data_IF_356286073775
#
_entry.id   IF_356286073775
#
_cell.length_a   1.000
_cell.length_b   1.000
_cell.length_c   1.000
_cell.angle_alpha   90.00
_cell.angle_beta   90.00
_cell.angle_gamma   90.00
#
_symmetry.space_group_name_H-M   'P 1'
#
loop_
_entity.id
_entity.type
_entity.pdbx_description
1 polymer ?
#
# COMPACT_ATOMS: atom_id res chain seq x y z
N UNK A 1 15.72 7.79 0.96
CA UNK A 1 15.20 8.43 0.87
C UNK A 1 15.59 9.94 1.45
N UNK A 2 15.01 9.96 2.47
CA UNK A 2 16.11 11.36 3.15
C UNK A 2 18.09 10.89 3.22
N UNK A 3 18.14 10.04 4.14
CA UNK A 3 19.77 10.03 3.86
C UNK A 3 19.83 10.04 2.23
N UNK A 4 19.63 9.42 1.47
CA UNK A 4 20.77 9.00 0.02
C UNK A 4 19.77 9.81 -1.22
N UNK A 5 18.72 10.72 -0.62
CA UNK A 5 17.85 11.60 -2.10
C UNK A 5 17.60 10.49 -3.36
N UNK A 6 17.40 9.63 -2.58
CA UNK A 6 16.97 8.29 -3.97
C UNK A 6 15.84 7.50 -3.60
N UNK A 7 14.49 7.55 -4.66
CA UNK A 7 13.92 6.20 -4.23
C UNK A 7 14.05 5.09 -3.85
N UNK A 8 13.41 4.68 -2.99
CA UNK A 8 13.86 3.24 -2.34
C UNK A 8 12.23 2.23 -2.75
N UNK A 9 12.71 1.10 -2.72
CA UNK A 9 11.70 -0.15 -2.97
C UNK A 9 11.44 -1.28 -2.44
N UNK A 10 9.99 -1.33 -2.10
CA UNK A 10 10.06 -3.02 -1.24
C UNK A 10 9.28 -3.71 -2.08
N UNK A 11 10.05 -4.77 -2.62
CA UNK A 11 9.60 -5.94 -2.93
C UNK A 11 9.13 -7.19 -2.13
N UNK A 12 8.30 -7.45 -2.35
CA UNK A 12 7.59 -8.87 -1.83
C UNK A 12 7.18 -9.88 -2.43
N UNK A 13 8.28 -10.83 -1.99
CA UNK A 13 7.86 -12.28 -2.92
C UNK A 13 7.55 -13.50 -2.34
N UNK A 14 6.90 -14.95 -2.55
CA UNK A 14 6.54 -15.62 -2.09
C UNK A 14 5.06 -16.42 -2.39
N UNK A 15 5.25 -17.50 -2.52
CA UNK A 15 3.66 -18.02 -3.10
C UNK A 15 2.61 -17.66 -1.83
N UNK A 16 1.55 -18.34 -2.98
CA UNK A 16 0.17 -17.60 -2.40
C UNK A 16 -0.13 -17.99 -1.08
N UNK A 17 -0.50 -17.23 -0.33
CA UNK A 17 -0.99 -17.25 1.64
C UNK A 17 0.69 -17.03 2.51
N UNK A 18 2.42 -17.02 1.72
CA UNK A 18 3.05 -16.46 2.35
C UNK A 18 2.93 -15.35 2.86
N UNK A 19 1.89 -14.37 3.54
CA UNK A 19 1.80 -13.24 4.29
C UNK A 19 2.53 -11.62 3.35
N UNK A 20 2.92 -11.79 2.02
CA UNK A 20 3.06 -11.02 1.47
C UNK A 20 1.77 -9.62 1.47
N UNK A 21 0.57 -9.54 1.46
CA UNK A 21 -0.47 -8.70 1.37
C UNK A 21 -0.32 -7.82 2.94
N UNK A 22 0.01 -9.07 3.94
CA UNK A 22 -0.12 -8.07 5.42
C UNK A 22 1.30 -7.66 5.25
N UNK A 23 2.24 -8.08 5.05
CA UNK A 23 3.75 -7.02 5.15
C UNK A 23 3.22 -6.26 4.42
N UNK A 24 2.94 -5.90 3.05
CA UNK A 24 2.49 -4.63 2.62
C UNK A 24 1.59 -3.60 3.36
N UNK A 25 0.09 -3.77 3.49
CA UNK A 25 -0.45 -3.97 4.68
C UNK A 25 0.53 -2.69 5.88
N UNK A 26 1.03 -3.51 6.01
CA UNK A 26 1.52 -3.09 7.72
C UNK A 26 2.70 -2.07 7.52
N UNK A 27 3.51 -2.54 6.34
CA UNK A 27 4.82 -1.73 6.19
C UNK A 27 4.09 0.05 5.61
N UNK A 28 2.94 0.07 4.75
CA UNK A 28 1.98 1.23 4.26
C UNK A 28 1.97 1.78 5.51
N UNK A 29 1.42 0.89 6.86
CA UNK A 29 0.75 1.63 7.62
C UNK A 29 1.89 2.26 8.65
N UNK A 30 2.74 1.53 9.05
CA UNK A 30 3.76 2.26 9.80
C UNK A 30 4.79 3.59 9.02
N UNK A 31 4.36 3.38 7.69
CA UNK A 31 4.73 4.68 7.03
C UNK A 31 4.58 6.10 7.29
N UNK A 32 2.90 5.46 7.13
CA UNK A 32 2.01 6.80 6.99
C UNK A 32 1.58 7.38 8.81
N UNK A 33 1.85 6.40 9.62
CA UNK A 33 1.96 6.89 10.97
C UNK A 33 3.48 7.94 11.08
N UNK A 34 4.60 7.51 10.56
CA UNK A 34 5.55 8.39 10.90
C UNK A 34 5.91 9.57 10.01
N UNK A 35 5.11 9.72 8.78
CA UNK A 35 4.64 10.70 7.38
C UNK A 35 3.96 11.71 7.64
N UNK A 36 2.80 11.15 7.78
CA UNK A 36 1.44 11.81 7.95
C UNK A 36 1.51 13.12 8.88
N UNK A 37 0.98 14.18 7.97
CA UNK A 37 1.04 15.31 8.60
C UNK A 37 0.12 15.59 9.58
N UNK A 38 0.30 16.67 10.98
CA UNK A 38 -0.99 16.25 11.67
C UNK A 38 -1.97 17.23 11.52
N UNK A 39 -2.85 16.28 12.09
CA UNK A 39 -4.62 17.07 12.05
C UNK A 39 -4.50 18.60 11.71
N UNK A 40 -5.74 18.58 10.98
CA UNK A 40 -5.83 19.76 10.02
C UNK A 40 -4.28 20.66 9.47
N UNK A 41 -3.72 20.19 9.01
CA UNK A 41 -2.63 20.31 7.73
C UNK A 41 -3.36 19.40 6.95
N UNK A 42 -2.64 20.25 5.60
CA UNK A 42 -2.73 19.59 4.41
C UNK A 42 -2.20 18.36 3.97
N UNK A 43 -2.80 16.77 4.04
CA UNK A 43 -2.48 16.01 3.87
C UNK A 43 -2.56 14.68 5.00
N UNK A 44 -3.10 15.57 6.13
CA UNK A 44 -3.49 14.88 7.45
C UNK A 44 -4.66 13.50 7.09
N UNK A 45 -5.65 13.70 6.12
CA UNK A 45 -6.42 12.68 5.48
C UNK A 45 -5.97 11.61 5.14
N UNK A 46 -4.60 11.76 4.28
CA UNK A 46 -4.10 10.42 3.69
C UNK A 46 -4.07 9.42 4.82
N UNK A 47 -3.75 9.82 6.45
CA UNK A 47 -3.94 8.59 7.26
C UNK A 47 -4.94 8.12 7.16
N UNK A 48 -6.62 8.40 6.68
CA UNK A 48 -7.54 7.49 6.75
C UNK A 48 -8.07 7.46 5.49
N UNK A 49 -7.47 7.72 4.31
CA UNK A 49 -7.80 7.49 3.14
C UNK A 49 -6.90 6.35 2.48
N UNK A 50 -6.17 6.49 2.59
CA UNK A 50 -4.68 5.28 2.28
C UNK A 50 -5.70 4.09 2.63
N UNK A 51 -5.41 3.35 3.91
CA UNK A 51 -6.16 2.13 4.20
C UNK A 51 -7.53 1.90 3.88
N UNK A 52 -8.55 3.23 3.81
CA UNK A 52 -9.64 3.34 2.96
C UNK A 52 -9.68 2.67 1.40
N UNK A 53 -8.91 3.10 0.69
CA UNK A 53 -8.72 2.87 -0.69
C UNK A 53 -7.93 1.36 -0.87
N UNK A 54 -7.02 1.12 -0.33
CA UNK A 54 -6.48 -0.33 0.28
C UNK A 54 -7.65 -1.14 0.39
N UNK A 55 -8.73 -0.72 1.34
CA UNK A 55 -9.45 -1.71 1.73
C UNK A 55 -10.67 -1.58 0.24
N UNK A 56 -10.67 -0.75 -0.28
CA UNK A 56 -11.69 -0.89 -1.43
C UNK A 56 -11.39 -1.71 -2.71
N UNK A 57 -9.71 -1.32 -2.58
CA UNK A 57 -9.40 -2.43 -3.68
C UNK A 57 -9.48 -4.38 -3.73
N UNK A 58 -8.93 -4.23 -2.30
CA UNK A 58 -8.92 -5.63 -1.87
C UNK A 58 -10.35 -6.43 -1.91
N UNK A 59 -11.55 -5.61 -1.46
CA UNK A 59 -12.89 -5.62 -1.91
C UNK A 59 -13.15 -6.29 -2.93
N UNK A 60 -13.12 -5.81 -4.04
CA UNK A 60 -12.74 -6.35 -5.38
C UNK A 60 -12.03 -7.12 -5.99
N UNK A 61 -10.25 -7.22 -5.71
CA UNK A 61 -9.38 -7.74 -6.29
C UNK A 61 -9.60 -9.11 -5.47
N UNK A 62 -9.93 -9.50 -4.40
CA UNK A 62 -9.27 -10.85 -3.54
C UNK A 62 -10.60 -11.65 -3.92
N UNK A 63 -10.42 -13.06 -3.49
CA UNK A 63 -11.13 -13.75 -3.92
C UNK A 63 -10.37 -15.20 -2.41
N UNK A 64 -11.77 -16.02 -2.13
CA UNK A 64 -11.48 -16.90 -1.51
C UNK A 64 -11.04 -18.01 -2.59
N UNK A 65 -10.21 -18.70 -1.95
CA UNK A 65 -9.44 -19.76 -3.24
C UNK A 65 -9.29 -21.29 -2.10
N UNK A 66 -8.93 -22.37 -2.25
CA UNK A 66 -8.63 -23.59 -1.79
C UNK A 66 -7.83 -23.17 -0.63
N UNK A 67 -6.34 -22.71 -0.76
CA UNK A 67 -5.41 -22.21 -0.19
C UNK A 67 -5.41 -21.19 0.86
N UNK A 68 -5.80 -20.12 0.55
CA UNK A 68 -6.13 -18.80 1.09
C UNK A 68 -7.31 -17.92 0.73
N UNK A 69 -7.95 -17.97 1.84
CA UNK A 69 -9.82 -17.27 1.69
C UNK A 69 -9.46 -16.11 1.51
N UNK A 70 -8.51 -15.30 1.52
CA UNK A 70 -8.03 -13.49 1.24
C UNK A 70 -7.29 -13.38 -0.27
N UNK A 71 -7.31 -14.45 -1.30
CA UNK A 71 -6.34 -13.73 -2.04
C UNK A 71 -6.42 -13.11 -2.93
N UNK A 72 -5.26 -11.98 -2.74
CA UNK A 72 -5.36 -11.41 -4.02
C UNK A 72 -5.15 -11.95 -5.74
N UNK A 73 -6.20 -11.83 -6.30
CA UNK A 73 -5.88 -11.93 -7.51
C UNK A 73 -5.55 -11.11 -8.77
N UNK A 74 -4.80 -10.23 -8.64
CA UNK A 74 -4.23 -8.84 -9.04
C UNK A 74 -2.51 -9.00 -8.44
N UNK A 75 -1.96 -8.40 -9.19
CA UNK A 75 -0.89 -7.70 -8.81
C UNK A 75 -1.02 -6.42 -8.39
N UNK A 76 -0.29 -5.82 -7.50
CA UNK A 76 -0.40 -4.70 -7.14
C UNK A 76 0.71 -3.36 -6.76
N UNK A 77 1.08 -2.70 -7.53
CA UNK A 77 2.41 -1.51 -7.17
C UNK A 77 1.64 -0.30 -6.56
N UNK A 78 2.39 0.29 -5.26
CA UNK A 78 1.68 1.19 -4.71
C UNK A 78 3.20 2.36 -4.80
N UNK A 79 2.71 3.55 -5.20
CA UNK A 79 4.04 4.51 -4.91
C UNK A 79 3.88 5.44 -4.17
N UNK A 80 4.50 5.61 -2.62
CA UNK A 80 3.93 6.69 -1.81
C UNK A 80 5.19 7.68 -1.95
N UNK A 81 4.74 9.11 -2.04
CA UNK A 81 5.39 10.27 -2.44
C UNK A 81 5.20 10.92 -1.50
N UNK A 82 6.48 11.40 -1.18
CA UNK A 82 6.60 12.36 0.03
C UNK A 82 7.66 13.32 -0.28
N UNK A 83 8.08 14.25 0.36
CA UNK A 83 8.04 15.70 0.18
C UNK A 83 9.61 16.02 0.41
N UNK A 84 10.01 16.90 0.54
CA UNK A 84 11.96 16.86 1.05
C UNK A 84 11.68 16.25 2.58
N UNK A 85 10.79 17.10 3.18
CA UNK A 85 10.88 17.14 4.80
C UNK A 85 10.43 15.91 5.58
N UNK A 86 10.20 14.84 3.96
CA UNK A 86 9.76 13.56 4.56
C UNK A 86 7.87 13.09 4.64
N UNK A 87 7.71 14.18 4.85
CA UNK A 87 6.12 14.23 5.11
C UNK A 87 5.17 13.66 3.70
N UNK A 88 4.45 12.83 3.57
CA UNK A 88 3.53 11.79 2.95
C UNK A 88 2.67 12.94 2.17
N UNK A 89 2.89 13.38 0.70
CA UNK A 89 2.24 14.18 0.12
C UNK A 89 1.05 13.68 -0.67
N UNK A 90 1.54 12.26 -1.50
CA UNK A 90 0.74 11.56 -2.11
C UNK A 90 0.55 9.91 -2.30
N UNK A 91 -0.20 9.19 -2.98
CA UNK A 91 -0.09 7.96 -3.10
C UNK A 91 -0.51 8.22 -4.87
N UNK A 92 0.08 6.74 -5.34
CA UNK A 92 -0.62 6.34 -6.62
C UNK A 92 -0.34 5.11 -6.89
N UNK A 93 -1.40 4.31 -7.34
CA UNK A 93 -1.54 2.58 -6.86
C UNK A 93 -1.53 2.42 -8.56
N UNK A 94 -1.10 1.08 -8.98
CA UNK A 94 -1.25 0.62 -10.18
C UNK A 94 -1.51 -1.26 -9.94
N UNK A 95 -2.66 -1.17 -10.34
CA UNK A 95 -3.03 -2.69 -10.72
C UNK A 95 -2.85 -3.64 -11.49
N UNK A 96 -2.59 -4.74 -11.76
CA UNK A 96 -1.59 -5.33 -13.05
C UNK A 96 -2.73 -6.79 -12.71
N UNK A 97 -3.09 -7.66 -13.88
CA UNK A 97 -3.42 -8.49 -14.56
C UNK A 97 -4.67 -8.94 -13.64
N UNK A 98 -5.78 -8.61 -12.87
CA UNK A 98 -6.97 -8.76 -12.48
C UNK A 98 -7.57 -10.38 -13.11
N UNK A 99 -7.88 -11.17 -12.37
CA UNK A 99 -8.20 -12.44 -12.91
C UNK A 99 -9.50 -12.00 -13.09
N UNK A 100 -9.93 -12.49 -14.43
CA UNK A 100 -11.50 -12.30 -14.54
C UNK A 100 -12.16 -13.45 -15.42
N UNK A 101 -11.67 -14.89 -15.10
CA UNK A 101 -12.35 -15.96 -15.34
C UNK A 101 -12.63 -16.89 -14.03
#
# INVERSE_FOLDING_TARGET
MRRTTQDQSLILSGETGSGKSETRHLAIKTLLELSVSNPGKKGSKLATQVPAAEFVIKSFGNAHTLFNPNASRFGMYTELQFTDKGHLCGINSLDYYLERN
#
